data_IF_524779140500
#
_entry.id   IF_524779140500
#
_cell.length_a   1.000
_cell.length_b   1.000
_cell.length_c   1.000
_cell.angle_alpha   90.00
_cell.angle_beta   90.00
_cell.angle_gamma   90.00
#
_symmetry.space_group_name_H-M   'P 1'
#
loop_
_entity.id
_entity.type
_entity.pdbx_description
1 polymer ?
#
# COMPACT_ATOMS: atom_id res chain seq x y z
N UNK A 1 -8.49 23.14 4.32
CA UNK A 1 -8.74 21.78 5.07
C UNK A 1 -8.28 20.70 4.71
N UNK A 2 -7.59 20.10 5.72
CA UNK A 2 -7.20 18.69 5.77
C UNK A 2 -8.44 17.45 5.37
N UNK A 3 -7.96 17.29 3.84
CA UNK A 3 -9.06 16.42 3.25
C UNK A 3 -8.45 14.76 3.35
N UNK A 4 -8.46 14.66 4.50
CA UNK A 4 -7.98 13.08 5.00
C UNK A 4 -9.51 12.60 4.90
N UNK A 5 -9.74 10.72 4.46
CA UNK A 5 -10.91 10.41 4.49
C UNK A 5 -10.82 10.00 6.00
N UNK A 6 -12.05 10.35 6.57
CA UNK A 6 -12.70 9.69 7.93
C UNK A 6 -13.17 8.19 8.00
N UNK A 7 -12.32 7.20 8.13
CA UNK A 7 -12.50 6.11 7.96
C UNK A 7 -13.54 5.53 9.42
N UNK A 8 -13.20 6.29 10.54
CA UNK A 8 -14.22 6.24 11.72
C UNK A 8 -15.43 6.30 11.36
N UNK A 9 -15.93 7.41 10.59
CA UNK A 9 -16.96 7.90 10.30
C UNK A 9 -17.76 7.29 9.38
N UNK A 10 -16.88 6.70 8.48
CA UNK A 10 -17.20 5.73 7.29
C UNK A 10 -17.71 3.78 7.86
N UNK A 11 -16.82 3.80 9.11
CA UNK A 11 -16.93 2.88 9.66
C UNK A 11 -18.51 2.68 10.66
N UNK A 12 -18.47 4.09 11.42
CA UNK A 12 -20.20 4.38 11.81
C UNK A 12 -21.16 4.33 11.29
N UNK A 13 -20.66 5.08 9.90
CA UNK A 13 -22.31 4.66 8.29
C UNK A 13 -22.84 3.55 7.97
N UNK A 14 -21.49 2.30 7.78
CA UNK A 14 -21.74 1.25 7.62
C UNK A 14 -22.69 0.52 8.88
N UNK A 15 -22.36 0.73 9.88
CA UNK A 15 -22.83 0.26 10.80
C UNK A 15 -24.33 0.12 11.18
N UNK A 16 -24.44 1.28 10.71
CA UNK A 16 -26.28 2.23 10.68
C UNK A 16 -26.74 1.50 9.57
N UNK A 17 -26.39 0.86 8.86
CA UNK A 17 -26.53 0.73 7.14
C UNK A 17 -27.83 -0.59 7.83
N UNK A 18 -28.52 -1.15 7.04
CA UNK A 18 -29.58 -2.47 7.55
C UNK A 18 -29.32 -3.59 7.24
N UNK A 19 -28.53 -3.43 6.11
CA UNK A 19 -27.44 -4.31 5.62
C UNK A 19 -25.39 -4.27 5.82
N UNK A 20 -25.42 -3.70 6.81
CA UNK A 20 -23.55 -4.05 7.77
C UNK A 20 -23.18 -5.16 7.23
N UNK A 21 -22.65 -5.28 6.34
CA UNK A 21 -22.26 -6.65 5.97
C UNK A 21 -20.07 -6.62 6.67
N UNK A 22 -20.63 -7.62 7.15
CA UNK A 22 -18.88 -7.75 7.54
C UNK A 22 -17.88 -7.63 6.68
N UNK A 23 -18.44 -8.06 5.31
CA UNK A 23 -17.18 -7.38 4.38
C UNK A 23 -16.75 -6.04 4.21
N UNK A 24 -17.94 -5.22 4.45
CA UNK A 24 -17.61 -4.10 4.32
C UNK A 24 -16.84 -3.39 5.75
N UNK A 25 -17.03 -4.23 6.49
CA UNK A 25 -16.39 -3.45 7.96
C UNK A 25 -14.73 -3.84 7.55
N UNK A 26 -14.71 -5.32 7.35
CA UNK A 26 -13.11 -5.81 7.00
C UNK A 26 -12.44 -4.97 6.12
N UNK A 27 -12.72 -4.19 4.63
CA UNK A 27 -12.80 -3.39 3.63
C UNK A 27 -12.42 -2.16 4.64
N UNK A 28 -12.72 -1.82 5.28
CA UNK A 28 -12.72 -0.35 5.89
C UNK A 28 -11.30 -0.51 6.93
N UNK A 29 -11.51 -1.89 7.75
CA UNK A 29 -10.25 -1.93 8.69
C UNK A 29 -8.83 -2.57 7.57
N UNK A 30 -9.05 -3.06 6.65
CA UNK A 30 -8.31 -3.49 5.42
C UNK A 30 -7.18 -2.02 5.10
N UNK A 31 -8.05 -1.53 4.36
CA UNK A 31 -7.76 0.29 4.44
C UNK A 31 -7.01 0.91 5.37
N UNK A 32 -7.43 0.68 6.15
CA UNK A 32 -7.01 1.21 7.93
C UNK A 32 -6.02 0.91 8.08
N UNK A 33 -5.39 -0.24 7.79
CA UNK A 33 -4.18 -0.81 8.18
C UNK A 33 -3.49 -0.93 7.02
N UNK A 34 -3.42 -0.58 6.26
CA UNK A 34 -2.57 -0.78 4.29
C UNK A 34 -1.77 0.59 5.07
N UNK A 35 -1.72 1.60 5.89
CA UNK A 35 -0.71 2.56 6.10
C UNK A 35 0.33 1.51 6.87
N UNK A 36 0.18 1.05 7.94
CA UNK A 36 1.03 1.00 8.85
C UNK A 36 1.80 -0.43 8.48
N UNK A 37 1.30 -1.18 7.64
CA UNK A 37 1.83 -2.39 6.88
C UNK A 37 2.80 -1.61 5.79
N UNK A 38 2.46 -0.73 4.88
CA UNK A 38 3.04 -0.26 4.13
C UNK A 38 4.48 0.52 4.59
N UNK A 39 4.44 1.17 5.82
CA UNK A 39 5.37 2.08 6.85
C UNK A 39 6.32 0.70 7.50
N UNK A 40 5.95 -0.36 7.75
CA UNK A 40 6.39 -1.37 8.19
C UNK A 40 7.36 -2.16 7.04
N UNK A 41 6.98 -2.54 6.18
CA UNK A 41 7.62 -2.72 5.00
C UNK A 41 8.74 -1.74 4.39
N UNK A 42 8.21 -0.32 4.41
CA UNK A 42 9.61 0.71 3.92
C UNK A 42 10.09 0.71 5.12
N UNK A 43 10.18 0.98 5.96
CA UNK A 43 11.13 1.18 7.65
C UNK A 43 11.85 -0.22 7.27
N UNK A 44 11.54 -1.07 7.21
CA UNK A 44 12.24 -2.75 7.64
C UNK A 44 13.07 -2.46 5.90
N UNK A 45 12.69 -2.72 4.84
CA UNK A 45 13.57 -2.30 3.45
C UNK A 45 14.81 -1.70 3.69
N UNK A 46 14.57 -0.41 4.65
CA UNK A 46 15.67 1.03 4.76
C UNK A 46 16.62 0.65 5.56
N UNK A 47 16.15 -0.18 6.53
CA UNK A 47 16.79 -0.37 7.63
C UNK A 47 17.60 -2.03 7.76
N UNK A 48 17.49 -2.81 6.23
CA UNK A 48 18.02 -4.17 6.46
C UNK A 48 19.37 -4.12 5.86
N UNK A 49 20.28 -2.95 5.64
CA UNK A 49 21.67 -3.08 5.24
C UNK A 49 21.95 -2.43 6.62
N UNK A 50 21.77 -1.53 7.64
CA UNK A 50 22.21 -0.79 8.79
C UNK A 50 23.10 -2.08 9.66
N UNK A 51 24.13 -1.79 10.19
CA UNK A 51 25.33 -2.43 10.71
C UNK A 51 26.11 -4.03 9.98
N UNK A 52 25.33 -3.57 8.66
CA UNK A 52 26.07 -4.36 7.23
C UNK A 52 26.87 -3.93 6.86
N UNK A 53 26.70 -2.76 6.37
CA UNK A 53 27.35 -1.11 5.49
C UNK A 53 27.66 -0.27 6.24
N UNK A 54 29.16 -0.42 6.16
CA UNK A 54 29.90 0.93 6.80
C UNK A 54 29.78 2.13 6.09
N UNK A 55 28.86 3.19 6.20
CA UNK A 55 28.48 3.89 5.44
C UNK A 55 29.58 5.39 5.71
N UNK A 56 30.33 5.27 7.09
CA UNK A 56 31.15 6.36 7.25
C UNK A 56 32.57 6.14 7.10
N UNK A 57 32.79 5.18 6.47
CA UNK A 57 34.02 4.82 5.82
C UNK A 57 34.32 5.33 4.61
N UNK A 58 35.21 6.42 4.86
CA UNK A 58 35.64 7.13 3.89
C UNK A 58 36.03 6.78 2.10
N UNK A 59 36.60 5.30 2.17
CA UNK A 59 37.21 4.77 0.94
C UNK A 59 35.91 4.11 0.58
N UNK A 60 35.06 3.35 1.41
CA UNK A 60 34.16 2.28 0.78
C UNK A 60 34.70 1.28 0.78
N UNK A 61 35.93 0.36 0.65
CA UNK A 61 36.68 -0.33 0.87
C UNK A 61 35.73 -1.69 1.77
N UNK A 62 35.66 -1.20 2.71
CA UNK A 62 34.74 -2.62 3.50
C UNK A 62 33.55 -2.99 2.71
N UNK A 63 32.47 -1.79 2.54
CA UNK A 63 31.81 -2.21 1.37
C UNK A 63 31.73 -2.30 0.26
N UNK A 64 32.94 -2.17 -0.58
CA UNK A 64 32.89 -2.87 -2.00
C UNK A 64 33.46 -4.27 -1.69
N UNK A 65 34.51 -4.78 -0.44
CA UNK A 65 34.70 -6.30 -0.31
C UNK A 65 33.48 -7.18 0.00
N UNK A 66 32.29 -6.60 0.81
CA UNK A 66 30.81 -7.03 0.45
C UNK A 66 30.43 -7.26 -0.95
N UNK A 67 30.09 -6.07 -1.15
CA UNK A 67 29.31 -6.33 -3.34
C UNK A 67 30.23 -7.08 -4.01
N UNK A 68 31.81 -7.47 -4.00
CA UNK A 68 32.73 -8.30 -4.55
C UNK A 68 32.78 -9.64 -4.16
N UNK A 69 32.22 -9.85 -3.12
CA UNK A 69 32.37 -11.37 -2.40
C UNK A 69 33.69 -11.46 -1.81
N UNK A 70 34.60 -10.06 -1.25
CA UNK A 70 35.90 -10.53 -0.52
C UNK A 70 35.57 -10.50 0.68
N UNK A 71 34.53 -10.51 1.46
CA UNK A 71 34.49 -10.16 2.87
C UNK A 71 33.56 -11.60 3.51
N UNK A 72 34.31 -11.66 4.63
CA UNK A 72 33.74 -12.91 5.41
C UNK A 72 32.18 -12.38 6.05
N UNK A 73 31.67 -11.54 5.88
CA UNK A 73 30.25 -11.32 6.39
C UNK A 73 29.32 -11.59 5.02
N UNK A 74 29.81 -12.29 3.76
CA UNK A 74 29.20 -12.25 2.49
C UNK A 74 27.91 -12.88 2.83
N UNK A 75 27.17 -13.79 3.77
CA UNK A 75 26.21 -14.45 4.18
C UNK A 75 25.40 -13.67 4.71
N UNK A 76 25.58 -12.97 5.36
CA UNK A 76 24.63 -11.63 6.21
C UNK A 76 24.56 -10.69 5.13
N UNK A 77 25.27 -10.06 4.51
CA UNK A 77 25.17 -9.11 3.31
C UNK A 77 24.24 -9.24 2.28
N UNK A 78 24.30 -10.59 1.49
CA UNK A 78 23.17 -11.27 0.94
C UNK A 78 22.05 -11.18 2.05
N UNK A 79 21.71 -12.16 2.97
CA UNK A 79 20.92 -11.95 3.83
C UNK A 79 19.60 -10.75 3.90
N UNK A 80 20.60 -9.60 4.04
CA UNK A 80 19.63 -8.33 4.17
C UNK A 80 19.26 -7.77 2.88
N UNK A 81 20.04 -8.00 1.76
CA UNK A 81 19.48 -7.71 0.58
C UNK A 81 18.14 -8.65 0.31
N UNK A 82 18.40 -9.86 0.48
CA UNK A 82 16.75 -10.63 0.24
C UNK A 82 15.68 -9.64 1.24
N UNK A 83 15.93 -9.35 2.53
CA UNK A 83 15.37 -8.75 3.26
C UNK A 83 15.01 -7.50 2.83
N UNK A 84 15.79 -6.49 2.08
CA UNK A 84 15.06 -5.81 1.74
C UNK A 84 14.48 -5.17 0.14
N UNK A 85 15.16 -6.38 -0.10
CA UNK A 85 14.04 -6.90 -1.67
C UNK A 85 12.70 -7.37 -1.10
N UNK A 86 12.74 -8.42 -0.26
CA UNK A 86 11.28 -9.00 -0.01
C UNK A 86 10.42 -7.62 0.35
N UNK A 87 10.86 -6.78 1.39
CA UNK A 87 9.89 -5.89 1.99
C UNK A 87 9.49 -4.53 0.87
N UNK A 88 10.49 -4.64 -0.08
CA UNK A 88 10.02 -3.73 -1.12
C UNK A 88 9.09 -4.10 -1.58
N UNK A 89 8.71 -5.23 -2.26
CA UNK A 89 7.90 -5.93 -2.89
C UNK A 89 6.45 -6.17 -2.18
N UNK A 90 7.10 -6.00 -1.03
CA UNK A 90 5.61 -5.86 0.11
C UNK A 90 4.97 -4.56 0.40
N UNK A 91 5.72 -3.43 -0.21
CA UNK A 91 5.53 -2.14 -0.10
C UNK A 91 4.71 -1.82 -1.14
N UNK A 92 4.91 -2.50 -2.65
CA UNK A 92 4.30 -2.41 -3.64
C UNK A 92 3.42 -2.79 -3.76
N UNK A 93 3.01 -4.30 -3.46
CA UNK A 93 1.98 -4.69 -2.95
C UNK A 93 0.77 -3.96 -2.12
N UNK A 94 1.66 -3.39 -1.47
CA UNK A 94 0.26 -3.11 -0.13
C UNK A 94 0.09 -2.02 -0.92
N UNK A 95 0.26 -0.95 -1.60
CA UNK A 95 0.08 -0.02 -2.34
C UNK A 95 -0.98 -0.38 -3.28
N UNK A 96 -0.73 -1.40 -3.93
CA UNK A 96 -1.41 -1.93 -5.18
C UNK A 96 -2.65 -2.32 -4.65
N UNK A 97 -2.60 -3.40 -3.57
CA UNK A 97 -3.81 -4.01 -2.87
C UNK A 97 -4.77 -2.82 -2.57
N UNK A 98 -4.18 -1.37 -1.30
CA UNK A 98 -4.96 -0.77 -1.33
C UNK A 98 -5.77 -0.09 -2.31
N UNK A 99 -5.85 0.34 -3.24
CA UNK A 99 -6.20 0.95 -4.48
C UNK A 99 -7.69 -0.19 -5.07
N UNK A 100 -6.94 -1.87 -5.13
CA UNK A 100 -8.14 -3.04 -4.93
C UNK A 100 -8.94 -3.08 -3.85
N UNK A 101 -8.66 -3.00 -2.62
CA UNK A 101 -9.73 -2.78 -1.24
C UNK A 101 -10.63 -1.38 -1.47
N UNK A 102 -9.89 -0.09 -1.81
CA UNK A 102 -10.56 0.96 -2.02
C UNK A 102 -11.92 0.74 -3.04
N UNK A 103 -11.46 0.45 -4.63
CA UNK A 103 -12.74 0.13 -5.37
C UNK A 103 -14.02 -0.94 -4.86
N UNK A 104 -13.69 -2.29 -4.26
CA UNK A 104 -14.31 -3.23 -3.53
C UNK A 104 -15.66 -2.44 -2.13
N UNK A 105 -14.75 -1.26 -1.52
CA UNK A 105 -15.76 -0.51 -1.00
C UNK A 105 -16.32 0.28 -1.43
N UNK A 106 -15.76 1.02 -2.64
CA UNK A 106 -16.91 1.97 -3.11
C UNK A 106 -18.00 0.87 -3.86
N UNK A 107 -17.51 0.15 -4.45
CA UNK A 107 -18.57 -0.80 -5.17
C UNK A 107 -19.70 -1.62 -3.99
N UNK A 108 -18.90 -1.67 -2.74
CA UNK A 108 -20.38 -1.95 -2.07
C UNK A 108 -20.92 -0.86 -1.14
N UNK A 109 -20.34 0.02 -1.17
CA UNK A 109 -21.33 1.54 -0.43
C UNK A 109 -22.32 2.18 -1.66
N UNK A 110 -21.59 2.47 -2.90
CA UNK A 110 -22.17 3.19 -3.81
C UNK A 110 -23.01 2.23 -5.11
N UNK A 111 -22.11 1.36 -5.40
CA UNK A 111 -23.01 0.42 -6.06
C UNK A 111 -23.79 -1.12 -5.70
N UNK A 112 -23.91 -0.66 -4.64
CA UNK A 112 -24.47 -2.02 -4.28
C UNK A 112 -24.04 -3.28 -4.25
N UNK A 113 -23.05 -3.32 -4.67
CA UNK A 113 -22.40 -4.65 -4.91
C UNK A 113 -22.84 -5.14 -6.18
N UNK A 114 -23.44 -4.38 -6.78
CA UNK A 114 -23.67 -4.69 -8.18
C UNK A 114 -21.91 -5.69 -9.28
N UNK A 115 -21.32 -5.24 -8.78
CA UNK A 115 -20.02 -5.74 -9.48
C UNK A 115 -19.82 -6.97 -8.81
N UNK A 116 -19.05 -7.98 -9.29
CA UNK A 116 -19.04 -9.49 -8.74
C UNK A 116 -17.46 -9.09 -8.21
N UNK A 117 -16.76 -9.23 -7.34
CA UNK A 117 -15.92 -9.24 -6.56
C UNK A 117 -14.16 -9.78 -7.29
N UNK A 118 -14.50 -10.70 -8.35
CA UNK A 118 -13.38 -11.25 -9.10
C UNK A 118 -13.32 -10.64 -9.96
N UNK A 119 -14.43 -9.44 -10.48
CA UNK A 119 -14.19 -8.72 -11.12
C UNK A 119 -13.71 -6.84 -11.15
N UNK A 120 -13.93 -6.66 -9.58
CA UNK A 120 -14.03 -5.53 -9.14
C UNK A 120 -12.74 -4.61 -9.18
N UNK A 121 -12.08 -4.61 -10.27
CA UNK A 121 -10.96 -3.68 -10.67
C UNK A 121 -11.61 -2.39 -10.43
N UNK A 122 -10.10 -1.39 -9.82
CA UNK A 122 -10.78 -0.04 -9.93
C UNK A 122 -11.39 0.76 -10.82
N UNK A 123 -10.51 0.22 -12.49
CA UNK A 123 -11.07 0.83 -14.12
C UNK A 123 -13.03 0.33 -13.79
N UNK A 124 -13.08 -0.28 -13.66
CA UNK A 124 -14.78 -1.03 -13.55
C UNK A 124 -15.63 -0.56 -12.91
N UNK A 125 -14.71 -0.33 -11.43
CA UNK A 125 -15.82 0.92 -10.42
C UNK A 125 -15.79 2.17 -11.29
N UNK A 126 -14.89 2.69 -11.68
CA UNK A 126 -14.70 4.23 -12.44
C UNK A 126 -16.05 4.18 -13.08
N UNK A 127 -16.01 3.21 -14.28
CA UNK A 127 -17.22 3.12 -14.99
C UNK A 127 -18.43 2.95 -14.82
N UNK A 128 -18.47 2.04 -13.81
CA UNK A 128 -19.86 1.62 -13.38
C UNK A 128 -20.68 3.30 -11.94
N UNK A 129 -19.84 4.21 -12.02
CA UNK A 129 -20.34 4.80 -11.03
C UNK A 129 -21.18 6.20 -11.65
N UNK A 130 -22.11 6.39 -11.33
CA UNK A 130 -22.84 7.61 -11.71
C UNK A 130 -22.14 8.44 -11.57
N UNK A 131 -22.88 9.78 -12.42
CA UNK A 131 -22.04 10.89 -13.07
C UNK A 131 -21.82 11.50 -11.64
N UNK A 132 -20.84 12.27 -10.73
CA UNK A 132 -20.82 13.13 -9.93
C UNK A 132 -19.94 13.13 -9.30
N UNK A 133 -19.64 13.87 -8.21
CA UNK A 133 -18.22 14.09 -7.76
C UNK A 133 -17.73 12.87 -7.13
N UNK A 134 -17.96 11.95 -6.47
CA UNK A 134 -17.36 10.73 -6.30
C UNK A 134 -16.55 10.20 -7.53
N UNK A 135 -17.63 9.90 -8.69
CA UNK A 135 -16.93 9.38 -9.44
C UNK A 135 -15.55 10.60 -10.38
N UNK A 136 -15.78 11.48 -10.57
CA UNK A 136 -14.73 12.33 -10.72
C UNK A 136 -13.30 12.44 -9.97
N UNK A 137 -13.41 12.38 -8.80
CA UNK A 137 -12.75 11.95 -7.33
C UNK A 137 -12.11 10.95 -8.05
N UNK A 138 -12.29 9.79 -8.01
CA UNK A 138 -12.47 8.40 -8.09
C UNK A 138 -11.61 8.29 -9.48
N UNK A 139 -11.72 8.88 -10.64
CA UNK A 139 -10.84 8.90 -11.66
C UNK A 139 -10.11 9.98 -11.82
N UNK A 140 -10.35 10.94 -10.63
CA UNK A 140 -8.75 11.95 -10.83
C UNK A 140 -7.56 11.46 -9.93
N UNK A 141 -8.02 9.79 -8.80
CA UNK A 141 -7.12 9.54 -8.05
C UNK A 141 -6.43 7.95 -8.93
N UNK A 142 -7.06 8.03 -9.97
CA UNK A 142 -6.60 6.64 -10.79
C UNK A 142 -5.62 7.58 -12.54
N UNK A 143 -6.12 8.50 -12.68
CA UNK A 143 -5.43 9.23 -13.73
C UNK A 143 -4.05 9.90 -13.15
N UNK A 144 -4.32 10.35 -11.57
CA UNK A 144 -3.20 10.98 -11.05
C UNK A 144 -1.85 9.91 -10.93
N UNK A 145 -0.58 10.46 -11.25
CA UNK A 145 0.49 9.31 -11.52
C UNK A 145 1.17 9.71 -9.96
N UNK A 146 0.41 9.88 -9.18
CA UNK A 146 0.59 10.03 -7.57
C UNK A 146 0.08 9.38 -7.44
N UNK A 147 -0.35 7.76 -6.83
CA UNK A 147 -0.56 6.89 -6.17
C UNK A 147 1.06 6.23 -5.70
N UNK A 148 2.03 6.69 -6.15
CA UNK A 148 3.14 6.53 -5.78
C UNK A 148 4.14 7.56 -5.10
N UNK A 149 3.30 9.09 -5.71
CA UNK A 149 4.19 10.26 -4.82
C UNK A 149 4.09 10.37 -3.27
N UNK A 150 3.14 10.32 -3.44
CA UNK A 150 3.21 10.56 -1.46
C UNK A 150 3.55 9.83 -0.54
N UNK A 151 4.03 8.91 -1.17
CA UNK A 151 4.72 7.53 -0.18
C UNK A 151 6.59 7.78 -0.44
N UNK A 152 6.88 8.87 -0.78
CA UNK A 152 8.43 8.91 -1.03
C UNK A 152 9.09 9.59 -0.15
#
# INVERSE_FOLDING_TARGET
>A
MSTAWNLKELRAYVRTQRNADRLMLELIDSTSRSDSIFVYHMITARDALKGILNYKEPQGKENMMLVFGGSDRQEDFHYAKVVSEANLIGCIHTARNLLETFAQLVNCISLGGSIDVAKCTPKAVAVALPDGELKTKFEELLSSHEGVRDFV
#
